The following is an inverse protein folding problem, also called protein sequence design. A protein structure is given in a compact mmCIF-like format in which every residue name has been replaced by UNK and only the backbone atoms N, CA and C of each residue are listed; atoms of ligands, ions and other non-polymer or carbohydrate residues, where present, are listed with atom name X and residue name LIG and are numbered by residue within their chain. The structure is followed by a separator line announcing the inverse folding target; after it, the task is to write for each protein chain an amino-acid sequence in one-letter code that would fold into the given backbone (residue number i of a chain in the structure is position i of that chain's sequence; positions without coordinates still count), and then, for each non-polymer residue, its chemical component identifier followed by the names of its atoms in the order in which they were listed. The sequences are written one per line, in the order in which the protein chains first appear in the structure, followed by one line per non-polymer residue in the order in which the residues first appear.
data_IF_235611466655
#
_entry.id   IF_235611466655
#
_cell.length_a   1.000
_cell.length_b   1.000
_cell.length_c   1.000
_cell.angle_alpha   90.00
_cell.angle_beta   90.00
_cell.angle_gamma   90.00
#
_symmetry.space_group_name_H-M   'P 1'
#
loop_
_entity.id
_entity.type
_entity.pdbx_description
1 polymer ?
#
# COMPACT_ATOMS: atom_id res chain seq x y z
N UNK A 1 -70.59 -58.99 -16.89
CA UNK A 1 -70.09 -58.34 -18.03
C UNK A 1 -69.96 -56.73 -17.56
N UNK A 2 -68.86 -56.40 -17.25
CA UNK A 2 -67.59 -56.30 -18.17
C UNK A 2 -66.03 -56.14 -17.51
N UNK A 3 -65.21 -57.23 -17.63
CA UNK A 3 -64.03 -57.33 -18.32
C UNK A 3 -63.23 -57.05 -17.62
N UNK A 4 -61.80 -57.57 -17.48
CA UNK A 4 -60.66 -57.29 -17.19
C UNK A 4 -59.67 -57.18 -18.24
N UNK A 5 -58.73 -55.79 -17.80
CA UNK A 5 -57.00 -56.31 -18.51
C UNK A 5 -56.55 -55.13 -17.53
N UNK A 6 -55.55 -54.84 -16.87
CA UNK A 6 -54.22 -54.13 -16.62
C UNK A 6 -52.92 -53.75 -17.24
N UNK A 7 -52.72 -52.70 -17.68
CA UNK A 7 -51.60 -52.15 -17.84
C UNK A 7 -51.44 -51.07 -17.56
N UNK A 8 -50.37 -50.71 -16.78
CA UNK A 8 -50.07 -49.00 -16.20
C UNK A 8 -49.15 -48.84 -15.20
N UNK A 9 -48.94 -49.98 -14.20
CA UNK A 9 -47.75 -49.27 -13.04
C UNK A 9 -45.70 -49.32 -13.47
N UNK A 10 -45.73 -49.70 -14.59
CA UNK A 10 -44.32 -49.28 -15.01
C UNK A 10 -43.81 -48.22 -15.66
N UNK A 11 -44.97 -47.11 -15.59
CA UNK A 11 -44.04 -45.86 -16.80
C UNK A 11 -43.99 -44.61 -15.38
N UNK A 12 -44.29 -45.14 -14.11
CA UNK A 12 -44.61 -43.95 -13.09
C UNK A 12 -43.33 -44.20 -12.48
N UNK A 13 -42.12 -45.21 -12.79
CA UNK A 13 -41.05 -46.04 -11.83
C UNK A 13 -39.70 -44.92 -12.74
N UNK A 14 -40.32 -44.81 -13.81
CA UNK A 14 -38.84 -44.58 -14.89
C UNK A 14 -38.95 -43.10 -14.90
N UNK A 15 -40.43 -42.25 -15.30
CA UNK A 15 -40.43 -41.06 -15.22
C UNK A 15 -40.38 -40.46 -13.89
N UNK A 16 -40.41 -41.03 -12.50
CA UNK A 16 -39.90 -40.33 -11.25
C UNK A 16 -38.41 -40.47 -11.03
N UNK A 17 -37.60 -41.70 -11.81
CA UNK A 17 -36.03 -41.73 -11.18
C UNK A 17 -35.52 -40.62 -12.18
N UNK A 18 -35.94 -40.71 -13.35
CA UNK A 18 -35.34 -39.60 -14.50
C UNK A 18 -35.73 -38.12 -13.90
N UNK A 19 -36.63 -37.40 -13.07
CA UNK A 19 -36.70 -36.39 -12.74
C UNK A 19 -35.87 -36.41 -11.33
N UNK A 20 -35.84 -37.32 -10.76
CA UNK A 20 -34.47 -37.24 -9.27
C UNK A 20 -33.42 -37.25 -9.90
N UNK A 21 -32.95 -37.80 -10.99
CA UNK A 21 -31.79 -37.86 -11.56
C UNK A 21 -31.17 -36.74 -12.46
N UNK A 22 -32.16 -36.16 -12.94
CA UNK A 22 -32.47 -34.48 -12.83
C UNK A 22 -31.97 -33.26 -11.86
N UNK A 23 -32.89 -33.34 -10.65
CA UNK A 23 -32.43 -32.69 -9.68
C UNK A 23 -31.10 -32.77 -8.82
N UNK A 24 -30.42 -33.74 -9.37
CA UNK A 24 -28.85 -34.47 -8.45
C UNK A 24 -27.76 -33.65 -9.46
N UNK A 25 -28.10 -33.44 -10.66
CA UNK A 25 -27.19 -32.36 -11.66
C UNK A 25 -27.39 -31.15 -11.81
N UNK A 26 -28.03 -30.49 -10.90
CA UNK A 26 -28.64 -29.13 -10.73
C UNK A 26 -28.12 -28.56 -8.96
N UNK A 27 -27.40 -29.07 -8.59
CA UNK A 27 -26.79 -28.27 -7.47
C UNK A 27 -26.00 -27.78 -7.51
N UNK A 28 -25.48 -26.29 -7.74
CA UNK A 28 -24.53 -25.43 -8.01
C UNK A 28 -23.83 -25.77 -6.60
N UNK A 29 -22.45 -26.00 -6.72
CA UNK A 29 -22.03 -26.06 -5.67
C UNK A 29 -21.34 -24.72 -5.19
N UNK A 30 -22.45 -24.51 -3.87
CA UNK A 30 -21.81 -23.08 -3.16
C UNK A 30 -20.26 -22.60 -2.49
N UNK A 31 -20.02 -22.29 -3.63
CA UNK A 31 -18.32 -22.05 -3.78
C UNK A 31 -18.71 -20.53 -2.72
N UNK A 32 -18.15 -21.28 -1.34
CA UNK A 32 -18.08 -19.74 -0.30
C UNK A 32 -17.05 -18.97 -0.62
N UNK A 33 -17.29 -17.85 -1.48
CA UNK A 33 -16.58 -17.31 -2.52
C UNK A 33 -15.26 -16.65 -1.17
N UNK A 34 -14.58 -17.32 0.02
CA UNK A 34 -13.68 -16.66 0.24
C UNK A 34 -12.60 -16.36 -0.90
N UNK A 35 -12.59 -14.85 -1.00
CA UNK A 35 -11.49 -13.95 -1.68
C UNK A 35 -10.45 -13.98 -1.39
N UNK A 36 -9.06 -13.75 -1.67
CA UNK A 36 -7.96 -13.87 -1.29
C UNK A 36 -7.80 -12.67 0.19
N UNK A 37 -7.36 -13.00 0.84
CA UNK A 37 -7.26 -11.52 2.51
C UNK A 37 -6.46 -10.46 1.82
N UNK A 38 -5.68 -10.44 0.52
CA UNK A 38 -5.08 -9.27 -0.01
C UNK A 38 -6.41 -8.37 -0.55
N UNK A 39 -7.38 -9.11 -1.22
CA UNK A 39 -8.80 -7.93 -1.88
C UNK A 39 -8.96 -7.84 -0.47
N UNK A 40 -9.10 -8.10 0.22
CA UNK A 40 -10.30 -7.02 1.91
C UNK A 40 -10.24 -5.54 1.93
N UNK A 41 -11.28 -5.03 1.70
CA UNK A 41 -11.48 -3.35 1.97
C UNK A 41 -10.65 -3.01 3.29
N UNK A 42 -10.75 -1.81 3.14
CA UNK A 42 -10.12 -1.02 4.40
C UNK A 42 -11.58 -1.01 5.60
N UNK A 43 -11.02 -1.04 6.78
CA UNK A 43 -12.36 -1.31 7.86
C UNK A 43 -12.65 -2.77 8.46
N UNK A 44 -11.91 -4.06 6.96
CA UNK A 44 -12.00 -5.43 7.45
C UNK A 44 -10.96 -6.46 8.03
N UNK A 45 -9.89 -5.22 8.16
CA UNK A 45 -8.58 -5.44 8.65
C UNK A 45 -8.14 -4.54 9.32
N UNK A 46 -7.52 -5.14 10.23
CA UNK A 46 -6.11 -3.94 11.03
C UNK A 46 -5.13 -4.14 10.92
N UNK A 47 -4.17 -3.98 10.20
CA UNK A 47 -2.69 -3.79 10.57
C UNK A 47 -1.78 -3.48 11.51
N UNK A 48 -0.95 -4.34 12.57
CA UNK A 48 -0.23 -3.98 13.34
C UNK A 48 0.57 -3.10 12.78
N UNK A 49 1.24 -1.48 13.50
CA UNK A 49 2.43 -0.97 13.54
C UNK A 49 3.74 -2.24 13.11
N UNK A 50 4.59 -1.25 12.05
CA UNK A 50 5.49 -2.11 11.72
C UNK A 50 6.85 -1.92 13.48
N UNK A 51 7.89 -2.65 13.09
CA UNK A 51 8.80 -2.36 13.78
C UNK A 51 9.63 -1.83 13.23
N UNK A 52 10.12 -0.52 13.52
CA UNK A 52 11.12 0.94 12.90
C UNK A 52 12.30 0.60 12.79
N UNK A 53 13.01 0.82 11.96
CA UNK A 53 14.46 0.21 11.83
C UNK A 53 15.19 1.64 12.49
N UNK A 54 15.89 1.37 13.38
CA UNK A 54 16.68 3.07 14.11
C UNK A 54 17.38 4.20 13.76
N UNK A 55 17.83 3.26 12.37
CA UNK A 55 18.95 4.21 11.40
C UNK A 55 18.49 4.59 10.40
N UNK A 56 17.11 3.89 10.00
CA UNK A 56 16.47 4.73 9.17
C UNK A 56 15.19 5.65 9.43
N UNK A 57 14.75 5.31 10.28
CA UNK A 57 12.77 5.54 10.80
C UNK A 57 12.20 5.08 10.22
N UNK A 58 12.28 4.05 9.30
CA UNK A 58 11.40 3.61 8.18
C UNK A 58 10.98 1.80 8.92
N UNK A 59 9.80 1.08 7.98
CA UNK A 59 9.81 0.05 8.32
C UNK A 59 10.58 -1.03 8.20
N UNK A 60 10.83 -1.99 8.81
CA UNK A 60 12.07 -3.24 8.66
C UNK A 60 11.57 -3.64 7.57
N UNK A 61 12.60 -3.87 6.09
CA UNK A 61 12.21 -4.67 5.56
C UNK A 61 11.05 -4.34 4.31
N UNK A 62 11.83 -2.33 4.26
CA UNK A 62 10.81 -1.98 3.03
C UNK A 62 12.10 -2.27 1.72
N UNK A 63 11.24 -2.64 0.73
CA UNK A 63 11.63 -3.09 -0.54
C UNK A 63 12.17 -1.82 -1.71
N UNK A 64 13.06 -1.94 -2.26
CA UNK A 64 13.74 -0.68 -2.94
C UNK A 64 12.80 -0.59 -4.09
N UNK A 65 12.47 -1.67 -4.77
CA UNK A 65 11.52 -1.26 -6.24
C UNK A 65 10.03 -1.65 -5.96
N UNK A 66 9.74 -2.26 -5.48
CA UNK A 66 8.32 -1.83 -4.96
C UNK A 66 7.92 -1.30 -3.86
N UNK A 67 8.58 -0.42 -3.04
CA UNK A 67 8.15 0.27 -1.74
C UNK A 67 7.03 -0.15 -1.31
N UNK A 68 7.03 -1.56 -0.95
CA UNK A 68 6.36 -2.53 -0.40
C UNK A 68 7.24 -2.89 1.14
N UNK A 69 6.54 -2.91 2.50
CA UNK A 69 6.51 -4.12 3.63
C UNK A 69 5.97 -4.79 3.96
N UNK A 70 6.38 -5.97 4.36
CA UNK A 70 5.06 -7.28 4.66
C UNK A 70 5.06 -7.07 6.53
N UNK A 71 3.63 -6.76 6.31
CA UNK A 71 2.99 -6.60 7.78
C UNK A 71 2.34 -7.64 7.78
N UNK A 72 1.91 -8.09 9.62
CA UNK A 72 1.20 -8.87 9.91
C UNK A 72 -0.32 -8.03 10.34
N UNK A 73 -1.28 -8.25 9.61
CA UNK A 73 -2.87 -7.71 9.65
C UNK A 73 -3.71 -8.80 10.60
N UNK A 74 -4.85 -8.68 11.41
CA UNK A 74 -5.57 -9.01 11.79
C UNK A 74 -6.87 -8.96 11.33
N UNK A 75 -7.73 -9.88 11.20
CA UNK A 75 -9.69 -9.64 10.59
C UNK A 75 -9.88 -8.83 11.21
N UNK A 76 -11.44 -8.00 10.86
CA UNK A 76 -12.59 -8.09 11.93
C UNK A 76 -13.37 -8.84 12.35
N UNK A 77 -14.03 -8.93 12.85
CA UNK A 77 -14.67 -9.77 13.83
C UNK A 77 -15.80 -10.03 12.86
N UNK A 78 -15.92 -11.28 12.29
CA UNK A 78 -17.21 -12.21 11.12
C UNK A 78 -16.35 -12.34 10.01
N UNK A 79 -14.75 -11.52 9.57
CA UNK A 79 -14.71 -12.06 8.64
C UNK A 79 -13.75 -13.01 7.86
N UNK A 80 -13.93 -14.17 7.30
CA UNK A 80 -13.02 -15.07 6.75
C UNK A 80 -12.78 -14.75 5.29
N UNK A 81 -11.51 -15.10 5.19
CA UNK A 81 -10.70 -15.38 3.61
C UNK A 81 -9.65 -16.42 3.78
N UNK A 82 -9.22 -17.08 2.36
CA UNK A 82 -8.78 -18.12 2.13
C UNK A 82 -7.34 -18.62 2.78
N UNK A 83 -6.63 -17.74 2.51
CA UNK A 83 -5.14 -17.36 3.11
C UNK A 83 -4.69 -16.82 4.42
N UNK A 84 -6.04 -16.92 5.32
CA UNK A 84 -5.72 -16.26 6.42
C UNK A 84 -4.67 -17.46 7.44
N UNK A 85 -4.32 -17.15 8.31
CA UNK A 85 -4.03 -18.39 9.10
C UNK A 85 -4.96 -18.48 10.39
N UNK A 86 -5.28 -19.41 11.17
CA UNK A 86 -6.34 -20.03 12.13
C UNK A 86 -6.48 -19.08 13.06
N UNK A 87 -5.88 -18.34 13.39
CA UNK A 87 -5.68 -16.89 13.96
C UNK A 87 -6.48 -15.72 13.88
N UNK A 88 -6.58 -15.62 12.62
CA UNK A 88 -7.18 -14.37 11.98
C UNK A 88 -6.25 -13.65 11.82
N UNK A 89 -5.32 -14.06 11.72
CA UNK A 89 -3.94 -13.29 10.99
C UNK A 89 -3.21 -13.39 9.20
N UNK A 90 -3.20 -12.76 9.14
CA UNK A 90 -2.48 -12.50 7.39
C UNK A 90 -1.33 -11.66 7.25
N UNK A 91 -0.10 -11.94 5.69
CA UNK A 91 0.38 -10.74 5.82
C UNK A 91 0.22 -10.24 4.94
N UNK A 92 0.11 -9.40 4.80
CA UNK A 92 -0.03 -7.93 4.04
C UNK A 92 0.90 -6.65 3.60
N UNK A 93 0.89 -6.59 2.22
CA UNK A 93 2.14 -5.89 1.45
C UNK A 93 1.13 -3.95 1.90
N UNK A 94 2.12 -3.05 2.78
CA UNK A 94 1.89 -1.63 2.59
C UNK A 94 3.23 -0.77 2.16
N UNK A 95 2.59 0.09 1.56
CA UNK A 95 3.48 1.13 1.07
C UNK A 95 3.95 1.86 2.21
N UNK A 96 5.76 1.79 1.85
CA UNK A 96 7.01 1.95 2.82
C UNK A 96 7.55 3.18 1.80
N UNK A 97 8.97 3.90 2.69
CA UNK A 97 9.14 4.72 2.11
C UNK A 97 10.82 4.47 2.12
N UNK A 98 11.18 3.99 1.05
CA UNK A 98 12.73 3.06 1.14
C UNK A 98 13.48 4.15 1.19
N UNK A 99 14.75 4.15 1.85
CA UNK A 99 15.80 5.18 2.16
C UNK A 99 17.22 5.18 1.93
N UNK A 100 18.17 5.65 1.75
CA UNK A 100 19.69 5.32 0.86
C UNK A 100 20.45 6.75 2.25
N UNK A 101 19.74 6.13 3.13
CA UNK A 101 20.94 7.42 4.74
C UNK A 101 21.01 8.84 4.02
N UNK A 102 19.93 9.21 3.49
CA UNK A 102 20.47 10.56 3.43
C UNK A 102 18.96 11.27 4.27
N UNK A 103 20.26 11.85 5.32
CA UNK A 103 19.23 12.74 6.12
C UNK A 103 18.79 13.92 5.67
N UNK A 104 17.86 14.13 5.82
CA UNK A 104 17.14 15.49 5.66
C UNK A 104 17.54 16.59 6.46
N UNK A 105 18.02 16.59 7.73
CA UNK A 105 18.41 17.66 8.86
C UNK A 105 19.81 18.19 7.69
N UNK A 106 20.68 16.99 7.64
CA UNK A 106 21.88 17.27 7.40
C UNK A 106 21.95 18.11 5.68
N UNK A 107 21.11 17.32 4.85
CA UNK A 107 20.61 18.15 3.56
C UNK A 107 20.10 19.59 4.05
N UNK A 108 19.31 20.15 4.76
CA UNK A 108 18.80 21.51 4.79
C UNK A 108 19.79 21.94 5.72
N UNK A 109 20.73 21.95 6.58
CA UNK A 109 21.99 22.38 7.51
C UNK A 109 23.11 22.82 6.41
N UNK A 110 23.68 22.20 5.06
CA UNK A 110 24.42 22.16 4.11
C UNK A 110 23.27 23.33 3.58
N UNK A 111 22.23 22.76 2.89
CA UNK A 111 21.81 24.11 1.90
C UNK A 111 22.09 25.45 2.85
N UNK A 112 21.23 25.24 4.12
CA UNK A 112 21.59 26.78 5.02
C UNK A 112 22.84 27.54 5.21
N UNK A 113 24.00 26.78 5.31
CA UNK A 113 25.54 27.20 5.44
C UNK A 113 26.46 26.93 4.28
N UNK A 114 26.27 25.97 3.57
CA UNK A 114 27.04 25.91 2.46
C UNK A 114 26.56 25.39 0.86
N UNK A 115 24.76 26.40 0.86
CA UNK A 115 24.79 25.99 -0.24
C UNK A 115 24.65 27.55 -1.30
N UNK A 116 25.68 28.74 -0.86
CA UNK A 116 26.53 29.56 -1.44
C UNK A 116 27.76 28.64 -3.10
N UNK A 117 27.74 27.32 -2.34
CA UNK A 117 29.06 26.73 -2.91
C UNK A 117 28.01 25.14 -3.71
N UNK A 118 27.02 25.81 -3.26
CA UNK A 118 26.02 24.07 -4.09
C UNK A 118 26.40 22.86 -3.11
N UNK A 119 26.74 22.57 -2.01
CA UNK A 119 27.12 21.75 -1.65
C UNK A 119 26.24 20.59 -1.15
N UNK A 120 24.92 21.30 -0.68
CA UNK A 120 23.85 20.85 -0.55
C UNK A 120 23.27 20.13 -2.32
N UNK A 121 23.61 19.93 -3.45
CA UNK A 121 23.03 19.78 -4.98
C UNK A 121 24.26 18.30 -4.68
N UNK A 122 25.40 18.39 -4.13
CA UNK A 122 25.83 17.64 -4.44
C UNK A 122 25.54 16.45 -3.58
N UNK A 123 25.49 16.54 -2.25
CA UNK A 123 25.14 15.60 -1.05
C UNK A 123 23.97 14.56 -1.92
N UNK A 124 22.82 15.47 -2.30
CA UNK A 124 21.67 14.79 -2.79
C UNK A 124 22.32 13.85 -4.40
N UNK A 125 23.24 14.09 -5.09
CA UNK A 125 24.01 13.41 -6.43
C UNK A 125 23.14 14.21 -7.42
N UNK A 126 22.66 15.45 -7.14
CA UNK A 126 22.91 16.47 -8.20
C UNK A 126 24.59 16.91 -8.85
N UNK A 127 25.37 16.55 -9.24
CA UNK A 127 26.55 17.22 -9.23
C UNK A 127 26.76 18.10 -10.54
N UNK A 128 25.78 18.42 -11.70
CA UNK A 128 26.12 19.52 -13.04
C UNK A 128 24.87 20.34 -12.02
N UNK A 129 24.22 20.45 -11.27
CA UNK A 129 23.76 21.46 -10.27
C UNK A 129 24.45 22.53 -9.61
N UNK A 130 24.97 21.30 -9.01
CA UNK A 130 26.13 21.99 -7.82
C UNK A 130 27.03 22.74 -8.70
N UNK A 131 27.68 21.89 -9.78
CA UNK A 131 28.95 23.00 -10.35
C UNK A 131 28.50 24.04 -11.19
N UNK A 132 27.08 24.57 -11.32
CA UNK A 132 26.42 25.50 -11.96
C UNK A 132 26.21 26.84 -11.03
N UNK A 133 26.03 26.26 -9.77
CA UNK A 133 25.80 27.00 -8.51
C UNK A 133 26.94 27.54 -7.95
N UNK A 134 28.68 26.72 -7.87
CA UNK A 134 29.71 27.17 -7.58
C UNK A 134 30.25 28.00 -8.52
N UNK A 135 30.12 27.48 -9.77
CA UNK A 135 30.62 28.66 -11.32
C UNK A 135 29.91 30.00 -10.73
N UNK A 136 28.53 29.60 -10.39
CA UNK A 136 28.26 31.47 -10.81
C UNK A 136 27.99 32.29 -8.90
N UNK A 137 29.06 31.37 -8.29
CA UNK A 137 29.47 32.16 -7.00
C UNK A 137 27.94 32.18 -5.77
N UNK A 138 26.89 30.95 -6.50
CA UNK A 138 25.40 31.00 -5.36
C UNK A 138 24.50 32.33 -6.20
N UNK A 139 24.78 33.13 -6.89
CA UNK A 139 23.71 34.00 -8.12
C UNK A 139 23.05 34.82 -6.83
N UNK A 140 23.57 35.67 -6.15
CA UNK A 140 23.48 36.61 -4.99
C UNK A 140 22.83 35.96 -4.25
N UNK A 141 22.50 35.03 -3.07
CA UNK A 141 21.81 34.63 -1.98
C UNK A 141 19.96 34.13 -2.88
N UNK A 142 19.81 34.91 -3.90
CA UNK A 142 19.02 34.08 -4.55
C UNK A 142 18.88 32.34 -4.92
N UNK A 143 20.09 32.19 -5.07
CA UNK A 143 19.95 30.33 -5.93
C UNK A 143 20.03 29.68 -4.30
N UNK A 144 20.66 30.51 -3.38
CA UNK A 144 20.54 29.56 -2.00
C UNK A 144 18.94 29.47 -1.44
N UNK A 145 18.73 30.57 -1.37
CA UNK A 145 16.98 30.51 -0.93
C UNK A 145 16.34 29.52 -1.63
N UNK A 146 16.40 29.81 -2.76
CA UNK A 146 15.38 28.74 -3.57
C UNK A 146 15.74 27.28 -3.15
N UNK A 147 17.16 27.11 -2.99
CA UNK A 147 17.48 25.46 -2.76
C UNK A 147 17.55 25.46 -0.99
N UNK A 148 17.29 26.16 -0.41
CA UNK A 148 16.29 25.86 1.50
C UNK A 148 14.98 25.82 0.65
N UNK A 149 14.39 26.29 0.00
CA UNK A 149 12.85 25.90 -0.16
C UNK A 149 12.63 24.70 -0.65
N UNK A 150 13.38 24.21 -2.07
CA UNK A 150 13.38 23.12 -2.39
C UNK A 150 13.75 22.04 -1.64
N UNK A 151 14.72 21.87 -0.47
CA UNK A 151 14.78 20.92 0.53
C UNK A 151 13.79 20.81 1.10
N UNK A 152 13.48 21.96 1.98
CA UNK A 152 12.56 22.28 2.90
C UNK A 152 11.21 21.81 2.85
N UNK A 153 10.94 22.07 1.66
CA UNK A 153 9.20 21.61 1.18
C UNK A 153 9.34 19.88 0.63
N UNK A 154 10.71 19.25 0.90
CA UNK A 154 10.79 17.88 0.45
C UNK A 154 10.42 17.42 -1.10
N UNK A 155 10.32 18.67 -2.22
CA UNK A 155 10.00 18.72 -3.15
C UNK A 155 11.33 17.76 -3.97
N UNK A 156 12.73 18.58 -3.77
CA UNK A 156 13.39 17.66 -4.06
C UNK A 156 13.98 16.37 -3.30
N UNK A 157 13.80 14.90 -3.82
CA UNK A 157 14.83 13.74 -3.31
C UNK A 157 15.88 13.64 -3.39
N UNK A 158 16.65 12.73 -2.88
CA UNK A 158 17.76 12.15 -3.34
C UNK A 158 18.28 11.34 -4.80
N UNK A 159 18.82 11.89 -5.69
CA UNK A 159 19.10 11.61 -6.95
C UNK A 159 18.75 9.74 -7.40
N UNK A 160 18.66 9.49 -6.31
CA UNK A 160 18.32 7.53 -6.49
C UNK A 160 16.84 7.38 -6.22
N UNK A 161 16.05 8.37 -5.91
CA UNK A 161 14.70 7.92 -6.15
C UNK A 161 14.23 7.97 -4.49
N UNK A 162 15.73 7.71 -3.62
CA UNK A 162 15.14 7.08 -2.32
C UNK A 162 14.71 8.20 -1.45
N UNK A 163 13.59 8.03 0.10
CA UNK A 163 13.25 9.14 1.06
C UNK A 163 14.42 9.84 1.00
N UNK A 164 13.80 10.95 2.06
CA UNK A 164 14.95 11.17 3.38
C UNK A 164 14.70 10.51 4.47
N UNK A 165 15.79 10.03 4.61
CA UNK A 165 15.49 9.59 6.31
C UNK A 165 15.65 11.03 7.45
N UNK A 166 13.78 11.07 7.76
CA UNK A 166 13.58 12.00 8.75
C UNK A 166 13.65 11.61 10.25
N UNK A 167 14.04 12.08 11.18
CA UNK A 167 14.47 11.64 12.65
C UNK A 167 12.96 12.09 13.32
N UNK A 168 12.57 11.46 14.56
CA UNK A 168 11.20 10.96 15.06
C UNK A 168 10.70 12.00 15.24
N UNK A 169 10.99 13.16 15.38
CA UNK A 169 10.44 14.86 15.89
C UNK A 169 10.59 15.90 14.44
N UNK A 170 11.33 15.17 13.47
CA UNK A 170 11.17 15.53 12.03
C UNK A 170 10.31 15.90 11.51
N UNK A 171 9.48 17.14 10.42
CA UNK A 171 9.19 16.97 10.01
C UNK A 171 8.90 16.44 8.69
N UNK A 172 7.73 15.41 8.07
CA UNK A 172 7.96 15.00 7.01
C UNK A 172 6.36 15.47 6.45
N UNK A 173 6.83 15.14 5.33
CA UNK A 173 6.05 16.05 4.05
C UNK A 173 4.65 14.69 3.27
N UNK A 174 3.95 14.56 3.62
CA UNK A 174 3.10 13.45 2.74
C UNK A 174 2.25 13.96 1.48
N UNK A 175 2.50 13.74 0.21
CA UNK A 175 1.42 13.81 -1.22
C UNK A 175 0.29 13.15 -1.03
N UNK A 176 -1.00 13.44 0.02
CA UNK A 176 -1.93 12.87 -0.01
C UNK A 176 -2.71 12.56 -1.73
N UNK A 177 -2.97 12.19 -2.55
CA UNK A 177 -3.22 12.04 -4.10
C UNK A 177 -4.63 11.32 -3.42
N UNK A 178 -6.16 11.47 -4.23
CA UNK A 178 -7.49 11.24 -3.98
C UNK A 178 -7.64 10.59 -5.22
N UNK A 179 -7.49 8.57 -4.61
CA UNK A 179 -8.05 7.70 -5.45
C UNK A 179 -9.53 7.35 -5.36
N UNK A 180 -9.71 5.86 -5.66
CA UNK A 180 -11.22 5.76 -6.20
C UNK A 180 -11.69 4.81 -4.78
N UNK A 181 -10.71 4.44 -4.20
CA UNK A 181 -10.32 3.94 -3.10
C UNK A 181 -10.90 5.05 -1.56
N UNK A 182 -10.34 6.00 -1.44
CA UNK A 182 -10.20 7.10 -0.85
C UNK A 182 -11.63 7.41 -0.47
N UNK A 183 -11.51 7.11 1.13
CA UNK A 183 -12.83 7.09 1.58
C UNK A 183 -12.62 9.03 2.08
N UNK A 184 -13.66 9.74 1.72
CA UNK A 184 -13.75 11.69 2.33
C UNK A 184 -15.33 11.39 3.40
N UNK A 185 -14.34 11.20 4.77
CA UNK A 185 -15.13 11.97 6.04
C UNK A 185 -16.12 13.03 5.49
N UNK A 186 -17.55 12.80 5.48
CA UNK A 186 -18.45 13.70 5.60
C UNK A 186 -18.24 14.69 6.65
N UNK A 187 -18.21 16.29 6.55
CA UNK A 187 -18.20 17.23 7.26
C UNK A 187 -19.21 16.80 8.29
N UNK A 188 -18.55 16.86 9.42
CA UNK A 188 -19.40 16.91 10.94
C UNK A 188 -20.66 18.03 10.91
N UNK A 189 -21.84 17.46 11.38
CA UNK A 189 -22.49 18.64 11.57
C UNK A 189 -23.19 18.40 12.67
N UNK A 190 -22.39 20.08 13.49
CA UNK A 190 -22.90 20.37 15.20
C UNK A 190 -24.02 21.01 15.05
#
# INVERSE_FOLDING_TARGET
MFFFRPRGILLYYVGGLVMWLSLTLVYPAIETSGGKCDDLMMGQYLCNETEIDPETQQAVGCDKDTRLAKVWCQLAPGVNCTDGLPNNTFQKNVSCKWTNGHSFENALLLSVFLGMFGVDRFYLGYPAIGLVKFATLGFMFLGQLVDILLIATQVVKPSDGSEYVIDYYGSATERIMKDNYTYLKPPDYE
#
